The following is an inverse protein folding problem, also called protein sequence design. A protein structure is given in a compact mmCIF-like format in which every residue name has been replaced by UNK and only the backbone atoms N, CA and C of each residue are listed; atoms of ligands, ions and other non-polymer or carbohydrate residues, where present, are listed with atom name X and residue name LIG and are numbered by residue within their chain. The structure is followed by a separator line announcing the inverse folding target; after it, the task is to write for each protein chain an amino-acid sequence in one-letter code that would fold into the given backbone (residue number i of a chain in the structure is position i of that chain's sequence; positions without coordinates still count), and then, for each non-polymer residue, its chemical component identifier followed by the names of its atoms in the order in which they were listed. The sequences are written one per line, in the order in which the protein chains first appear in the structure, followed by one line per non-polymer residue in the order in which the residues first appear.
data_IF_494080688646
#
_entry.id   IF_494080688646
#
_cell.length_a   1.000
_cell.length_b   1.000
_cell.length_c   1.000
_cell.angle_alpha   90.00
_cell.angle_beta   90.00
_cell.angle_gamma   90.00
#
_symmetry.space_group_name_H-M   'P 1'
#
loop_
_entity.id
_entity.type
_entity.pdbx_description
1 polymer ?
#
# COMPACT_ATOMS: atom_id res chain seq x y z
N UNK A 1 24.89 19.09 -2.18
CA UNK A 1 25.23 19.35 -1.13
C UNK A 1 23.88 19.11 -0.63
N UNK A 2 23.63 17.27 -0.20
CA UNK A 2 22.21 16.62 -0.09
C UNK A 2 22.79 17.11 1.64
N UNK A 3 21.22 18.16 2.16
CA UNK A 3 20.50 17.66 3.20
C UNK A 3 19.76 16.73 3.32
N UNK A 4 20.25 15.58 3.95
CA UNK A 4 19.73 14.52 4.37
C UNK A 4 18.10 15.05 4.77
N UNK A 5 17.09 14.21 4.77
CA UNK A 5 16.50 14.44 5.11
C UNK A 5 16.03 13.98 6.87
N UNK A 6 15.62 15.00 7.63
CA UNK A 6 15.66 14.46 9.20
C UNK A 6 14.16 14.29 9.53
N UNK A 7 13.11 13.89 8.86
CA UNK A 7 11.75 13.84 9.35
C UNK A 7 11.82 12.37 9.45
N UNK A 8 10.85 12.32 10.94
CA UNK A 8 11.04 11.06 11.37
C UNK A 8 9.43 10.19 10.86
N UNK A 9 10.29 8.75 10.55
CA UNK A 9 9.27 8.03 10.00
C UNK A 9 8.61 6.93 10.40
N UNK A 10 7.28 6.70 10.78
CA UNK A 10 6.60 5.71 11.00
C UNK A 10 6.20 4.55 9.81
N UNK A 11 7.03 3.42 10.38
CA UNK A 11 6.44 1.86 9.21
C UNK A 11 5.70 1.31 9.40
N UNK A 12 4.69 1.23 9.08
CA UNK A 12 3.18 0.40 9.73
C UNK A 12 3.10 -0.63 9.04
N UNK A 13 2.85 -2.12 9.41
CA UNK A 13 2.95 -3.28 9.33
C UNK A 13 1.52 -3.85 10.01
N UNK A 14 0.69 -4.12 8.87
CA UNK A 14 -0.74 -4.96 9.48
C UNK A 14 -0.44 -6.61 9.11
N UNK A 15 -0.82 -7.43 10.40
CA UNK A 15 -1.20 -8.69 10.22
C UNK A 15 -2.40 -9.15 10.23
N UNK A 16 -2.98 -10.09 9.56
CA UNK A 16 -4.03 -10.36 9.44
C UNK A 16 -3.54 -12.12 9.29
N UNK A 17 -3.77 -13.04 10.10
CA UNK A 17 -3.75 -15.02 10.12
C UNK A 17 -2.23 -14.89 9.73
N UNK A 18 -1.03 -14.52 9.75
CA UNK A 18 0.23 -14.52 9.42
C UNK A 18 0.96 -14.34 10.02
N UNK A 19 1.08 -14.31 11.62
CA UNK A 19 2.37 -14.34 12.19
C UNK A 19 3.75 -14.63 11.89
N UNK A 20 3.87 -15.80 11.18
CA UNK A 20 4.99 -16.33 11.07
C UNK A 20 6.01 -15.56 9.84
N UNK A 21 4.87 -14.38 8.38
CA UNK A 21 5.47 -14.01 8.01
C UNK A 21 5.62 -12.77 8.03
N UNK A 22 4.75 -12.09 9.31
CA UNK A 22 5.47 -11.14 9.62
C UNK A 22 6.07 -10.55 10.45
N UNK A 23 6.50 -11.99 11.74
CA UNK A 23 7.80 -11.99 11.44
C UNK A 23 9.17 -12.07 10.94
N UNK A 24 8.95 -12.54 9.66
CA UNK A 24 10.21 -12.53 9.05
C UNK A 24 10.20 -11.27 8.17
N UNK A 25 9.11 -10.50 8.00
CA UNK A 25 8.96 -8.92 7.38
C UNK A 25 9.36 -8.52 8.55
N UNK A 26 9.46 -8.63 10.02
CA UNK A 26 9.96 -7.43 11.01
C UNK A 26 11.83 -8.14 11.20
N UNK A 27 12.06 -9.39 10.92
CA UNK A 27 13.39 -9.42 10.95
C UNK A 27 14.16 -8.53 9.71
N UNK A 28 13.75 -8.30 8.75
CA UNK A 28 13.93 -7.95 7.83
C UNK A 28 14.14 -5.64 7.85
N UNK A 29 13.27 -5.47 8.54
CA UNK A 29 13.06 -4.10 8.80
C UNK A 29 14.15 -4.03 10.42
N UNK A 30 14.30 -4.78 11.31
CA UNK A 30 15.41 -4.87 11.95
C UNK A 30 16.89 -4.54 11.42
N UNK A 31 16.95 -5.13 10.00
CA UNK A 31 18.35 -5.11 9.47
C UNK A 31 18.68 -3.83 8.50
N UNK A 32 17.77 -3.05 8.78
CA UNK A 32 17.65 -1.39 8.20
C UNK A 32 17.87 -0.94 8.92
N UNK A 33 19.48 0.11 8.28
CA UNK A 33 20.21 0.56 9.47
C UNK A 33 20.20 2.23 9.36
N UNK A 34 19.99 2.80 8.43
CA UNK A 34 19.08 4.01 7.90
C UNK A 34 17.91 4.12 6.89
N UNK A 35 17.55 5.39 7.09
CA UNK A 35 17.15 5.88 8.54
C UNK A 35 16.44 5.95 9.43
N UNK A 36 16.49 6.25 10.57
CA UNK A 36 15.84 5.81 11.80
C UNK A 36 14.36 5.85 12.00
N UNK A 37 13.83 4.73 12.23
CA UNK A 37 12.23 4.76 11.89
C UNK A 37 11.63 4.12 13.47
N UNK A 38 10.42 4.11 13.52
CA UNK A 38 9.52 3.50 14.60
C UNK A 38 8.33 2.46 13.75
N UNK A 39 8.12 1.25 14.41
CA UNK A 39 7.64 0.30 13.99
C UNK A 39 5.82 0.48 14.60
N UNK A 40 5.42 -0.09 14.02
CA UNK A 40 3.73 0.05 13.79
C UNK A 40 3.62 -1.34 13.42
N UNK A 41 3.09 -2.16 14.46
CA UNK A 41 2.86 -3.95 14.44
C UNK A 41 1.55 -3.48 14.73
N UNK A 42 0.54 -3.91 13.59
CA UNK A 42 -0.47 -4.09 14.28
C UNK A 42 -1.58 -5.25 13.97
N UNK A 43 -1.90 -6.62 14.82
CA UNK A 43 -2.60 -7.24 14.78
C UNK A 43 -3.95 -7.07 14.30
N UNK A 44 -4.61 -7.46 13.01
CA UNK A 44 -6.11 -7.02 13.02
C UNK A 44 -7.04 -8.17 12.72
N UNK A 45 -7.15 -8.42 13.61
CA UNK A 45 -8.01 -9.19 14.55
C UNK A 45 -7.97 -11.03 14.35
N UNK A 46 -6.65 -11.47 14.07
CA UNK A 46 -6.48 -12.72 14.25
C UNK A 46 -6.29 -13.66 15.32
N UNK A 47 -6.52 -14.86 15.48
CA UNK A 47 -6.14 -16.13 16.54
C UNK A 47 -5.74 -15.72 17.77
N UNK A 48 -6.24 -16.07 18.51
CA UNK A 48 -5.11 -15.74 20.20
C UNK A 48 -3.53 -16.36 19.71
N UNK A 49 -3.24 -17.20 19.03
CA UNK A 49 -1.94 -17.98 19.20
C UNK A 49 -0.93 -16.93 18.15
N UNK A 50 -1.80 -15.98 16.86
CA UNK A 50 -0.80 -15.13 16.49
C UNK A 50 -0.77 -13.80 17.15
N UNK A 51 -1.64 -13.33 17.54
CA UNK A 51 -1.72 -12.40 18.34
C UNK A 51 -0.50 -12.38 19.85
N UNK A 52 -0.38 -13.83 20.54
CA UNK A 52 0.34 -14.01 21.42
C UNK A 52 1.73 -13.93 20.42
N UNK A 53 2.04 -14.31 19.72
CA UNK A 53 3.81 -14.78 18.80
C UNK A 53 3.77 -13.07 18.75
N UNK A 54 3.12 -12.41 18.03
CA UNK A 54 3.52 -11.14 17.84
C UNK A 54 3.66 -10.28 19.00
N UNK A 55 3.39 -9.90 19.92
CA UNK A 55 3.64 -9.59 21.16
C UNK A 55 4.32 -9.77 21.98
N UNK A 56 4.99 -10.95 21.82
CA UNK A 56 6.25 -11.98 22.49
C UNK A 56 6.85 -10.98 21.84
N UNK A 57 6.89 -11.35 20.30
CA UNK A 57 7.96 -10.12 18.98
C UNK A 57 8.17 -8.94 19.37
N UNK A 58 7.28 -7.88 19.49
CA UNK A 58 7.29 -6.64 20.34
C UNK A 58 8.17 -6.34 21.21
N UNK A 59 7.65 -7.38 22.32
CA UNK A 59 8.07 -6.72 23.69
C UNK A 59 9.75 -7.38 23.56
N UNK A 60 10.67 -7.85 22.84
CA UNK A 60 11.92 -8.26 22.65
C UNK A 60 12.36 -6.95 21.95
N UNK A 61 11.61 -6.16 21.33
CA UNK A 61 12.04 -5.07 20.89
C UNK A 61 11.45 -3.38 20.85
N UNK A 62 10.77 -3.31 22.39
CA UNK A 62 10.35 -2.15 22.37
C UNK A 62 10.75 -0.80 22.38
N UNK A 63 12.06 -0.58 22.16
CA UNK A 63 12.40 0.73 21.50
C UNK A 63 12.58 1.01 20.05
N UNK A 64 11.57 0.04 19.33
CA UNK A 64 11.71 0.19 18.09
C UNK A 64 10.37 0.03 17.40
N UNK A 65 9.37 -0.68 18.36
CA UNK A 65 8.18 -1.38 17.65
C UNK A 65 7.29 -1.28 19.32
N UNK A 66 5.89 -0.81 18.48
CA UNK A 66 4.52 -0.32 19.39
C UNK A 66 3.86 -1.65 18.51
N UNK A 67 3.24 -2.20 19.70
CA UNK A 67 2.10 -3.68 19.03
C UNK A 67 0.61 -2.97 19.46
N UNK A 68 -0.12 -3.05 18.63
CA UNK A 68 -1.77 -2.97 19.13
C UNK A 68 -2.34 -4.47 18.44
N UNK A 69 -3.42 -5.12 19.29
CA UNK A 69 -4.06 -5.95 18.76
C UNK A 69 -5.67 -5.16 18.60
N UNK A 70 -6.33 -5.66 17.37
CA UNK A 70 -7.85 -5.13 17.24
C UNK A 70 -8.42 -6.13 17.38
N UNK A 71 -9.65 -6.26 18.04
CA UNK A 71 -10.32 -7.50 18.53
C UNK A 71 -11.14 -7.90 17.23
N UNK A 72 -11.32 -7.27 16.20
CA UNK A 72 -11.80 -8.10 14.64
C UNK A 72 -10.84 -7.17 13.53
N UNK A 73 -11.01 -8.09 12.45
CA UNK A 73 -10.46 -7.34 11.19
C UNK A 73 -11.48 -6.30 10.37
N UNK A 74 -11.11 -5.20 10.93
CA UNK A 74 -11.29 -3.77 10.02
C UNK A 74 -10.69 -3.40 8.50
N UNK A 75 -10.24 -4.49 7.82
CA UNK A 75 -9.53 -4.44 6.56
C UNK A 75 -8.59 -4.14 6.22
N UNK A 76 -7.51 -3.58 5.24
CA UNK A 76 -6.70 -2.60 4.93
C UNK A 76 -6.74 -1.39 5.53
N UNK A 77 -7.88 -0.62 4.66
CA UNK A 77 -8.21 0.78 5.18
C UNK A 77 -8.39 0.93 6.79
N UNK A 78 -9.44 0.00 7.51
CA UNK A 78 -10.02 0.45 8.71
C UNK A 78 -8.52 0.55 9.69
N UNK A 79 -7.81 -0.24 9.89
CA UNK A 79 -6.58 -0.49 10.55
C UNK A 79 -5.20 0.51 9.33
N UNK A 80 -5.20 1.33 8.61
CA UNK A 80 -4.30 1.62 8.33
C UNK A 80 -4.78 3.20 8.83
N UNK A 81 -6.16 3.70 8.79
CA UNK A 81 -7.17 5.11 9.20
C UNK A 81 -6.83 4.91 10.69
N UNK A 82 -7.05 4.15 11.67
CA UNK A 82 -6.50 3.88 13.27
C UNK A 82 -5.69 4.68 13.47
N UNK A 83 -4.70 4.37 12.28
CA UNK A 83 -3.42 4.55 13.02
C UNK A 83 -3.13 5.63 12.80
N UNK A 84 -3.64 6.46 11.39
CA UNK A 84 -3.68 7.47 10.75
C UNK A 84 -4.12 8.89 12.02
N UNK A 85 -5.23 8.24 12.37
CA UNK A 85 -6.10 9.12 13.13
C UNK A 85 -4.91 9.45 14.51
N UNK A 86 -4.60 8.71 14.85
CA UNK A 86 -3.40 8.45 16.04
C UNK A 86 -2.40 9.34 16.07
N UNK A 87 -1.26 8.98 14.68
CA UNK A 87 -0.26 9.55 14.65
C UNK A 87 0.18 10.60 13.70
N UNK A 88 -0.69 10.75 13.14
CA UNK A 88 -0.78 12.26 12.49
C UNK A 88 -0.97 13.42 13.01
N UNK A 89 -1.78 13.45 13.98
CA UNK A 89 -2.24 14.45 14.93
C UNK A 89 -1.29 15.06 16.20
N UNK A 90 -0.05 13.75 16.21
CA UNK A 90 1.25 13.68 17.14
C UNK A 90 2.31 14.53 16.27
N UNK A 91 2.27 14.87 15.46
CA UNK A 91 3.25 15.85 14.58
C UNK A 91 4.45 15.20 14.69
N UNK A 92 5.02 14.03 15.35
CA UNK A 92 5.96 13.63 15.65
C UNK A 92 6.39 12.92 13.96
N UNK A 93 6.00 12.65 12.99
CA UNK A 93 6.10 12.09 12.06
C UNK A 93 6.11 12.59 10.82
N UNK A 94 7.04 12.90 9.77
CA UNK A 94 7.08 13.33 8.61
C UNK A 94 6.53 12.22 7.17
N UNK A 95 6.85 10.98 7.79
CA UNK A 95 6.92 10.12 6.44
C UNK A 95 6.16 8.67 7.22
N UNK A 96 5.04 8.27 6.52
CA UNK A 96 4.65 6.97 6.35
C UNK A 96 4.65 5.77 5.53
N UNK A 97 5.30 4.80 5.64
CA UNK A 97 5.65 3.79 4.88
C UNK A 97 4.68 2.53 5.24
N UNK A 98 3.78 1.99 4.60
CA UNK A 98 2.57 1.11 4.18
C UNK A 98 3.78 -0.17 4.14
N UNK A 99 3.77 -1.26 4.52
CA UNK A 99 4.12 -2.40 4.46
C UNK A 99 3.68 -3.29 4.75
N UNK A 100 3.34 -4.38 3.90
CA UNK A 100 2.72 -5.40 3.71
C UNK A 100 3.71 -6.50 4.95
N UNK A 101 2.64 -7.49 5.41
CA UNK A 101 3.39 -8.02 6.58
C UNK A 101 3.83 -9.54 6.07
N UNK A 102 3.60 -9.54 4.34
CA UNK A 102 4.21 -11.05 3.62
C UNK A 102 5.38 -10.45 2.38
N UNK A 103 6.02 -9.06 3.70
CA UNK A 103 7.44 -8.74 2.51
C UNK A 103 8.62 -8.89 3.18
N UNK A 104 9.55 -8.95 2.45
CA UNK A 104 10.91 -8.83 3.18
C UNK A 104 11.91 -7.83 2.44
N UNK A 105 12.47 -7.03 3.14
CA UNK A 105 13.59 -6.02 2.55
C UNK A 105 14.64 -6.11 2.56
N UNK A 106 15.45 -5.13 1.35
CA UNK A 106 16.43 -5.04 1.57
C UNK A 106 16.59 -3.64 2.24
N UNK A 107 18.32 -3.92 3.20
CA UNK A 107 18.71 -3.03 4.43
C UNK A 107 18.54 -1.33 3.79
N UNK A 108 18.50 -0.97 2.71
CA UNK A 108 18.97 0.09 2.02
C UNK A 108 17.68 0.81 1.34
N UNK A 109 16.46 -0.05 1.47
CA UNK A 109 15.16 0.25 0.61
C UNK A 109 14.83 1.55 1.01
N UNK A 110 14.51 1.66 2.10
CA UNK A 110 14.16 3.41 2.83
C UNK A 110 14.41 4.46 2.76
N UNK A 111 16.06 4.10 2.48
CA UNK A 111 16.96 5.33 2.35
C UNK A 111 16.14 5.66 0.71
N UNK A 112 16.47 4.96 -0.24
CA UNK A 112 16.33 4.87 -1.58
C UNK A 112 14.90 5.47 -2.08
N UNK A 113 14.22 4.99 -1.39
CA UNK A 113 12.21 5.61 -1.72
C UNK A 113 12.43 7.10 -0.80
N UNK A 114 13.22 7.34 -0.06
CA UNK A 114 12.88 8.99 0.99
C UNK A 114 13.91 9.70 -0.33
N UNK A 115 15.24 8.89 -0.88
CA UNK A 115 16.00 9.93 -2.13
C UNK A 115 15.15 10.32 -2.89
N UNK A 116 13.53 9.59 -3.32
CA UNK A 116 12.81 10.23 -4.21
C UNK A 116 12.13 11.16 -4.09
N UNK A 117 11.64 11.36 -2.50
CA UNK A 117 10.96 12.84 -2.74
C UNK A 117 11.57 14.32 -2.81
N UNK A 118 10.44 14.84 -3.61
CA UNK A 118 11.14 16.09 -4.03
C UNK A 118 9.73 17.01 -4.14
N UNK A 119 9.66 17.86 -2.78
CA UNK A 119 8.29 18.74 -2.53
C UNK A 119 8.36 19.83 -3.46
N UNK A 120 9.58 20.51 -3.96
CA UNK A 120 9.38 21.09 -5.05
C UNK A 120 8.66 20.98 -6.42
N UNK A 121 8.86 19.85 -6.78
CA UNK A 121 7.99 18.62 -7.75
C UNK A 121 6.46 18.40 -7.39
N UNK A 122 6.37 17.98 -6.12
CA UNK A 122 5.41 17.79 -5.67
C UNK A 122 5.16 16.27 -5.48
N UNK A 123 6.12 15.81 -5.32
CA UNK A 123 6.77 14.32 -5.56
C UNK A 123 6.28 13.90 -3.99
N UNK A 124 5.20 13.34 -3.29
CA UNK A 124 5.29 13.31 -2.11
C UNK A 124 4.45 11.97 -2.19
N UNK A 125 4.86 10.65 -2.89
CA UNK A 125 4.12 9.52 -2.48
C UNK A 125 5.34 8.41 -3.58
N UNK A 126 5.51 7.44 -3.42
CA UNK A 126 6.99 6.72 -3.88
C UNK A 126 6.65 5.33 -3.60
N UNK A 127 6.47 4.64 -4.90
CA UNK A 127 6.92 3.19 -5.09
C UNK A 127 8.33 2.59 -5.12
N UNK A 128 8.14 1.15 -4.28
CA UNK A 128 9.33 0.67 -4.45
C UNK A 128 9.24 -0.45 -5.48
N UNK A 129 10.41 -1.02 -5.81
CA UNK A 129 10.64 -2.02 -6.81
C UNK A 129 10.52 -3.29 -5.88
N UNK A 130 9.29 -3.89 -6.46
CA UNK A 130 8.55 -5.18 -5.56
C UNK A 130 8.79 -6.23 -6.20
N UNK A 131 9.28 -6.91 -6.38
CA UNK A 131 9.90 -8.49 -6.64
C UNK A 131 9.22 -9.73 -6.02
N UNK A 132 8.63 -10.73 -6.93
CA UNK A 132 8.27 -11.97 -6.25
C UNK A 132 9.22 -12.41 -4.85
N UNK A 133 8.53 -12.84 -3.48
CA UNK A 133 10.07 -13.50 -2.86
C UNK A 133 10.34 -15.34 -3.17
N UNK A 134 9.48 -15.75 -3.91
CA UNK A 134 10.05 -17.34 -4.71
C UNK A 134 10.88 -17.13 -6.17
N UNK A 135 10.77 -15.84 -6.68
CA UNK A 135 11.61 -15.42 -8.25
C UNK A 135 12.24 -14.47 -7.99
N UNK A 136 13.37 -13.90 -6.93
CA UNK A 136 13.37 -12.13 -6.93
C UNK A 136 13.70 -11.80 -7.78
N UNK A 137 14.27 -12.25 -9.24
CA UNK A 137 14.00 -11.88 -11.07
C UNK A 137 13.00 -11.38 -11.87
N UNK A 138 11.93 -11.91 -11.09
CA UNK A 138 10.32 -11.52 -11.20
C UNK A 138 10.04 -10.61 -10.58
N UNK A 139 9.52 -9.43 -11.66
CA UNK A 139 8.81 -7.88 -11.07
C UNK A 139 7.66 -8.85 -10.58
N UNK A 140 7.33 -8.37 -9.52
CA UNK A 140 5.68 -8.53 -8.56
C UNK A 140 5.10 -7.11 -8.97
N UNK A 141 5.25 -6.15 -8.56
CA UNK A 141 4.82 -4.36 -9.07
C UNK A 141 5.89 -3.80 -9.06
N UNK A 142 6.07 -2.60 -9.52
CA UNK A 142 6.52 -0.86 -9.73
C UNK A 142 6.16 -0.24 -9.04
N UNK A 143 4.32 0.10 -8.68
CA UNK A 143 3.84 0.76 -8.42
C UNK A 143 2.68 0.40 -9.43
N UNK A 144 1.56 1.41 -9.33
CA UNK A 144 0.20 1.41 -9.49
C UNK A 144 0.41 1.70 -11.13
N UNK A 145 -0.52 0.84 -12.49
CA UNK A 145 -0.61 1.74 -13.73
C UNK A 145 -1.82 1.97 -13.87
N UNK A 146 -2.58 2.89 -14.50
CA UNK A 146 -4.16 2.79 -14.74
C UNK A 146 -4.20 2.93 -16.15
N UNK A 147 -5.09 1.84 -16.90
CA UNK A 147 -5.33 2.26 -18.48
C UNK A 147 -6.67 2.70 -18.80
N UNK A 148 -7.13 3.05 -20.05
CA UNK A 148 -7.79 3.68 -20.65
C UNK A 148 -9.61 3.59 -20.23
N UNK A 149 -9.12 1.36 -20.55
CA UNK A 149 -10.49 1.01 -19.73
C UNK A 149 -10.85 0.87 -18.67
N UNK A 150 -10.55 1.96 -17.72
CA UNK A 150 -10.74 1.72 -16.46
C UNK A 150 -10.47 0.86 -15.32
N UNK A 151 -9.06 0.08 -16.12
CA UNK A 151 -8.49 -1.13 -15.21
C UNK A 151 -7.25 -0.63 -14.26
N UNK A 152 -7.20 -0.47 -13.08
CA UNK A 152 -6.23 -0.12 -12.64
C UNK A 152 -5.24 -1.57 -11.98
N UNK A 153 -3.70 -1.59 -12.34
CA UNK A 153 -3.15 -3.12 -12.13
C UNK A 153 -1.65 -2.55 -11.74
N UNK A 154 -1.35 -3.56 -11.44
CA UNK A 154 -0.19 -3.53 -11.04
C UNK A 154 1.45 -3.45 -12.60
N UNK A 155 2.20 -2.09 -11.88
CA UNK A 155 2.94 -1.74 -13.23
C UNK A 155 4.35 -3.11 -13.45
N UNK A 156 4.04 -3.27 -14.67
CA UNK A 156 5.07 -4.13 -14.43
C UNK A 156 6.49 -3.87 -15.06
N UNK A 157 6.50 -2.38 -16.04
CA UNK A 157 7.53 -2.02 -16.88
C UNK A 157 8.20 -0.31 -16.19
N UNK A 158 8.78 -0.39 -16.14
CA UNK A 158 8.94 1.03 -15.72
C UNK A 158 8.86 1.95 -17.12
N UNK A 159 8.38 1.66 -18.22
CA UNK A 159 7.70 2.45 -19.42
C UNK A 159 6.40 2.78 -19.16
N UNK A 160 6.01 1.68 -18.44
CA UNK A 160 4.22 2.12 -18.18
C UNK A 160 4.16 3.58 -17.48
N UNK A 161 3.00 3.92 -17.52
CA UNK A 161 2.49 5.49 -16.67
C UNK A 161 2.25 4.93 -15.24
N UNK A 162 3.16 5.58 -14.15
CA UNK A 162 2.78 5.43 -13.12
C UNK A 162 1.82 6.72 -12.34
N UNK A 163 0.97 5.89 -11.68
CA UNK A 163 -0.40 6.84 -10.99
C UNK A 163 0.02 6.99 -9.60
N UNK A 164 0.94 6.09 -8.78
CA UNK A 164 1.22 5.71 -7.43
C UNK A 164 2.11 4.36 -6.68
N UNK A 165 2.12 4.59 -5.51
CA UNK A 165 2.62 2.85 -5.16
C UNK A 165 1.39 2.12 -4.74
N UNK A 166 2.06 0.61 -4.82
CA UNK A 166 0.92 0.18 -4.90
C UNK A 166 1.24 -0.07 -2.81
N UNK A 167 0.01 -0.60 -2.12
CA UNK A 167 -0.60 -1.09 -0.98
C UNK A 167 0.70 -1.65 -0.03
N UNK A 168 1.07 -2.78 -1.08
CA UNK A 168 2.51 -3.61 -0.73
C UNK A 168 3.71 -3.37 0.05
N UNK A 169 4.19 -1.44 -0.81
CA UNK A 169 5.05 -1.28 -0.17
C UNK A 169 5.43 0.29 -0.59
N UNK A 170 4.55 1.37 0.43
CA UNK A 170 4.14 2.27 -0.08
C UNK A 170 4.63 3.42 0.44
N UNK A 171 5.13 4.48 0.25
CA UNK A 171 5.45 5.71 1.45
C UNK A 171 5.06 6.84 0.61
N UNK A 172 4.61 7.76 1.83
CA UNK A 172 3.63 8.88 1.67
C UNK A 172 3.96 9.76 2.69
N UNK A 173 4.36 10.99 2.08
CA UNK A 173 4.17 12.23 2.94
C UNK A 173 3.14 12.47 4.50
N UNK A 174 3.04 13.00 5.34
CA UNK A 174 2.03 12.72 5.91
C UNK A 174 1.36 13.92 5.62
N UNK A 175 2.02 15.11 5.02
CA UNK A 175 1.41 16.06 4.62
C UNK A 175 0.30 15.64 3.50
N UNK A 176 0.98 15.09 2.00
CA UNK A 176 0.21 14.44 1.29
C UNK A 176 -1.06 14.12 1.91
N UNK A 177 -1.17 13.19 3.09
CA UNK A 177 -1.97 12.60 3.81
C UNK A 177 -3.12 13.55 4.21
N UNK A 178 -2.55 14.31 5.30
CA UNK A 178 -3.44 15.58 5.31
C UNK A 178 -4.35 16.51 4.76
N UNK A 179 -3.81 17.01 3.78
CA UNK A 179 -4.63 17.59 2.20
C UNK A 179 -5.35 16.23 1.66
N UNK A 180 -5.07 15.13 1.71
CA UNK A 180 -5.98 14.18 0.88
C UNK A 180 -7.42 14.48 1.93
N UNK A 181 -6.67 14.05 3.24
CA UNK A 181 -8.00 13.70 4.02
C UNK A 181 -8.99 15.49 4.08
N UNK A 182 -7.82 16.61 4.78
CA UNK A 182 -8.84 17.68 4.20
C UNK A 182 -9.79 17.72 2.97
N UNK A 183 -9.20 17.86 1.55
CA UNK A 183 -10.04 17.67 0.64
C UNK A 183 -11.18 16.90 0.57
N UNK A 184 -11.34 15.71 0.94
CA UNK A 184 -12.41 14.47 0.83
C UNK A 184 -12.79 13.91 2.27
N UNK A 185 -12.21 14.53 3.40
CA UNK A 185 -12.84 13.86 4.35
C UNK A 185 -11.78 13.11 4.88
N UNK A 186 -11.32 11.85 4.41
CA UNK A 186 -10.85 10.68 4.65
C UNK A 186 -9.60 10.17 4.26
N UNK A 187 -8.76 9.36 5.05
CA UNK A 187 -7.29 8.98 4.09
C UNK A 187 -7.60 7.77 3.47
N UNK A 188 -8.20 6.64 4.04
CA UNK A 188 -8.58 5.77 2.87
C UNK A 188 -10.16 5.69 2.92
N UNK A 189 -10.60 5.22 2.02
CA UNK A 189 -12.53 5.43 2.14
C UNK A 189 -12.29 4.08 2.67
N UNK A 190 -13.10 3.81 4.30
CA UNK A 190 -13.60 2.20 5.12
C UNK A 190 -14.61 1.63 3.94
N UNK A 191 -14.98 1.84 2.75
CA UNK A 191 -15.84 1.29 1.66
C UNK A 191 -15.18 0.36 1.32
N UNK A 192 -13.74 0.49 0.67
CA UNK A 192 -13.28 -0.11 0.19
C UNK A 192 -12.75 -1.68 1.26
N UNK A 193 -12.89 -2.08 2.23
CA UNK A 193 -11.87 -2.63 3.04
C UNK A 193 -10.43 -2.82 2.31
N UNK A 194 -10.46 -3.54 1.26
CA UNK A 194 -8.96 -3.50 0.96
C UNK A 194 -9.64 -3.91 -0.38
N UNK A 195 -8.45 -3.63 -1.33
CA UNK A 195 -8.06 -3.90 -2.49
C UNK A 195 -8.40 -2.39 -3.58
N UNK A 196 -7.84 -2.10 -4.01
CA UNK A 196 -7.80 -0.29 -5.32
C UNK A 196 -8.07 0.42 -3.91
N UNK A 197 -8.08 0.81 -2.09
CA UNK A 197 -7.87 1.42 -1.59
C UNK A 197 -6.92 2.46 -1.74
N UNK A 198 -5.66 1.87 -2.62
CA UNK A 198 -4.45 2.43 -2.58
C UNK A 198 -4.61 3.00 -4.33
N UNK A 199 -5.44 3.06 -5.22
CA UNK A 199 -5.62 3.75 -6.73
C UNK A 199 -6.41 4.59 -5.95
N UNK A 200 -7.47 4.09 -4.95
CA UNK A 200 -8.39 5.46 -5.06
C UNK A 200 -7.64 6.87 -4.13
N UNK A 201 -6.86 6.11 -3.29
CA UNK A 201 -5.88 7.40 -2.73
C UNK A 201 -5.14 8.06 -4.06
N UNK A 202 -4.51 7.48 -4.08
CA UNK A 202 -3.55 7.76 -5.13
C UNK A 202 -4.22 8.44 -6.56
N UNK A 203 -5.32 8.41 -6.91
CA UNK A 203 -6.09 9.61 -7.57
C UNK A 203 -6.49 10.75 -6.71
N UNK A 204 -6.92 10.76 -5.83
CA UNK A 204 -7.28 11.71 -5.13
C UNK A 204 -6.22 12.68 -4.86
N UNK A 205 -4.76 12.16 -4.40
CA UNK A 205 -3.48 12.84 -4.29
C UNK A 205 -3.43 13.01 -5.60
N UNK A 206 -3.31 12.74 -7.05
CA UNK A 206 -2.64 13.51 -8.39
C UNK A 206 -4.03 14.66 -8.45
N UNK A 207 -4.95 14.76 -8.22
CA UNK A 207 -6.40 15.51 -8.19
C UNK A 207 -6.20 17.18 -7.28
N UNK A 208 -4.92 16.45 -6.49
CA UNK A 208 -4.55 17.56 -5.74
C UNK A 208 -3.44 18.38 -6.30
N UNK A 209 -3.04 17.41 -7.35
CA UNK A 209 -1.67 17.86 -7.80
C UNK A 209 -0.28 17.47 -7.43
N UNK A 210 -0.76 16.24 -6.39
CA UNK A 210 0.68 15.28 -6.18
C UNK A 210 0.93 14.33 -7.24
N UNK A 211 2.27 14.10 -6.85
CA UNK A 211 3.06 12.93 -8.27
C UNK A 211 3.45 12.12 -7.26
N UNK A 212 3.72 10.80 -8.02
CA UNK A 212 4.27 9.46 -7.67
C UNK A 212 5.66 9.99 -8.32
N UNK A 213 6.94 9.03 -7.85
CA UNK A 213 8.08 8.63 -8.21
C UNK A 213 8.36 7.36 -8.09
N UNK A 214 9.24 6.59 -8.66
CA UNK A 214 9.57 4.59 -8.32
C UNK A 214 11.11 4.99 -8.53
N UNK A 215 10.89 4.60 -7.16
CA UNK A 215 12.35 3.80 -6.76
C UNK A 215 12.93 2.84 -7.19
N UNK A 216 13.78 2.56 -7.87
CA UNK A 216 14.08 1.70 -8.96
C UNK A 216 14.92 0.54 -8.16
N UNK A 217 16.03 1.08 -7.10
CA UNK A 217 16.87 0.69 -6.81
C UNK A 217 16.80 0.13 -4.65
N UNK A 218 15.29 0.46 -4.58
CA UNK A 218 14.45 0.28 -3.26
C UNK A 218 13.88 -1.37 -3.53
N UNK A 219 14.57 -2.60 -3.36
CA UNK A 219 14.22 -3.76 -3.41
C UNK A 219 13.43 -4.04 -2.78
N UNK A 220 11.87 -4.77 -2.53
CA UNK A 220 11.51 -5.39 -1.52
C UNK A 220 10.74 -6.53 -2.12
N UNK A 221 11.18 -7.68 -1.58
CA UNK A 221 10.22 -9.13 -2.03
C UNK A 221 9.01 -9.65 -1.21
N UNK A 222 8.33 -9.85 -2.28
CA UNK A 222 6.84 -10.47 -1.48
C UNK A 222 6.62 -11.48 -1.76
N UNK A 223 5.61 -12.29 -0.74
CA UNK A 223 5.18 -13.65 -1.00
C UNK A 223 3.46 -13.69 -1.53
N UNK A 224 3.32 -12.15 -1.91
CA UNK A 224 2.05 -12.57 -2.69
C UNK A 224 0.56 -13.03 -1.78
N UNK A 225 -0.35 -12.59 -2.02
CA UNK A 225 -1.96 -12.65 -1.50
C UNK A 225 -2.52 -14.22 -1.19
N UNK A 226 -1.18 -14.49 0.24
CA UNK A 226 -1.86 -16.02 0.74
C UNK A 226 -2.64 -15.48 1.59
N UNK A 227 -2.79 -14.10 2.50
CA UNK A 227 -3.97 -13.91 3.39
C UNK A 227 -5.19 -13.97 3.18
N UNK A 228 -5.57 -13.73 1.44
CA UNK A 228 -6.97 -13.90 0.79
C UNK A 228 -7.26 -14.78 0.16
N UNK A 229 -6.55 -16.28 0.53
CA UNK A 229 -6.72 -16.87 -0.02
C UNK A 229 -6.65 -17.48 -1.85
N UNK A 230 -5.25 -16.76 -2.07
CA UNK A 230 -5.26 -16.20 -3.56
C UNK A 230 -5.76 -16.01 -4.53
N UNK A 231 -5.15 -15.26 -5.78
CA UNK A 231 -5.69 -14.62 -6.42
C UNK A 231 -6.93 -14.52 -7.21
N UNK A 232 -7.19 -15.86 -6.87
CA UNK A 232 -8.92 -16.10 -7.77
C UNK A 232 -9.74 -16.55 -6.61
N UNK A 233 -9.62 -16.21 -5.35
CA UNK A 233 -10.50 -16.71 -4.37
C UNK A 233 -11.29 -15.45 -4.33
N UNK A 234 -12.96 -16.03 -4.14
CA UNK A 234 -14.51 -15.14 -4.61
C UNK A 234 -14.27 -13.84 -3.52
N UNK A 235 -13.57 -14.00 -2.42
CA UNK A 235 -13.33 -12.59 -1.75
C UNK A 235 -12.13 -11.40 -2.28
N UNK A 236 -11.19 -11.76 -3.28
CA UNK A 236 -10.32 -11.37 -3.98
C UNK A 236 -11.32 -10.51 -5.15
N UNK A 237 -11.70 -11.99 -5.95
CA UNK A 237 -12.20 -11.34 -7.03
C UNK A 237 -14.14 -10.12 -6.83
N UNK A 238 -14.76 -10.30 -5.63
CA UNK A 238 -15.39 -9.45 -5.19
C UNK A 238 -15.04 -8.11 -4.68
N UNK A 239 -14.18 -7.98 -4.17
CA UNK A 239 -13.42 -6.73 -3.68
C UNK A 239 -12.64 -5.81 -5.02
N UNK A 240 -12.21 -6.90 -5.42
CA UNK A 240 -11.38 -6.03 -6.93
C UNK A 240 -12.26 -5.62 -7.59
N UNK A 241 -13.53 -6.33 -8.23
CA UNK A 241 -14.18 -5.96 -9.49
C UNK A 241 -15.34 -5.01 -8.40
N UNK A 242 -15.89 -5.09 -7.73
CA UNK A 242 -16.75 -4.10 -6.80
C UNK A 242 -15.79 -2.36 -6.76
N UNK A 243 -14.49 -2.67 -6.14
CA UNK A 243 -13.74 -1.75 -5.66
C UNK A 243 -13.49 -0.92 -6.97
N UNK A 244 -12.83 -1.76 -8.21
CA UNK A 244 -12.76 -1.26 -9.21
C UNK A 244 -13.78 -0.32 -9.93
N UNK A 245 -14.60 -0.50 -10.00
CA UNK A 245 -16.25 0.62 -10.08
C UNK A 245 -16.22 1.58 -9.27
N UNK A 246 -15.62 1.38 -8.10
CA UNK A 246 -15.83 2.18 -6.65
C UNK A 246 -14.82 3.31 -7.41
N UNK A 247 -13.71 3.33 -7.90
CA UNK A 247 -12.54 3.87 -8.25
C UNK A 247 -13.07 4.86 -9.51
N UNK A 248 -13.72 4.12 -10.12
CA UNK A 248 -13.92 5.07 -11.80
C UNK A 248 -15.46 5.97 -11.03
N UNK A 249 -16.45 5.63 -10.13
CA UNK A 249 -17.18 6.77 -10.11
C UNK A 249 -17.03 7.77 -9.29
N UNK A 250 -15.79 7.60 -8.15
CA UNK A 250 -15.65 8.23 -7.11
C UNK A 250 -14.47 9.36 -7.89
N UNK A 251 -13.39 8.89 -8.76
CA UNK A 251 -12.17 9.75 -8.96
C UNK A 251 -11.85 10.13 -10.37
N UNK A 252 -12.94 9.36 -11.54
CA UNK A 252 -12.59 9.95 -12.51
C UNK A 252 -14.19 10.88 -12.90
N UNK A 253 -13.67 12.20 -13.79
CA UNK A 253 -14.39 12.76 -14.48
C UNK A 253 -15.89 12.43 -15.15
N UNK A 254 -17.21 12.68 -15.71
CA UNK A 254 -17.99 12.27 -16.40
C UNK A 254 -17.52 12.33 -17.19
N UNK A 255 -16.53 13.45 -18.23
CA UNK A 255 -16.37 13.51 -19.57
C UNK A 255 -15.23 12.42 -20.18
N UNK A 256 -14.71 11.64 -18.98
CA UNK A 256 -13.52 11.19 -19.41
C UNK A 256 -14.14 9.47 -19.19
N UNK A 257 -14.97 9.37 -18.23
CA UNK A 257 -16.06 7.66 -18.85
C UNK A 257 -16.70 7.62 -20.08
N UNK A 258 -17.37 8.76 -19.77
CA UNK A 258 -18.03 9.06 -21.43
C UNK A 258 -17.18 8.53 -22.65
N UNK A 259 -15.69 9.31 -22.76
CA UNK A 259 -14.61 9.20 -23.88
C UNK A 259 -14.84 7.62 -24.01
N UNK A 260 -14.30 6.44 -22.87
CA UNK A 260 -13.69 5.91 -22.78
C UNK A 260 -14.85 4.69 -22.35
N UNK A 261 -16.17 4.75 -22.87
CA UNK A 261 -17.40 3.81 -22.24
C UNK A 261 -17.03 2.99 -22.92
N UNK A 262 -17.05 2.77 -24.21
CA UNK A 262 -16.52 1.36 -24.96
C UNK A 262 -15.26 0.72 -24.40
N UNK A 263 -14.27 1.36 -24.00
CA UNK A 263 -13.19 0.48 -23.78
C UNK A 263 -13.98 -0.10 -22.49
N UNK A 264 -14.27 0.42 -21.63
CA UNK A 264 -14.90 -0.01 -19.73
C UNK A 264 -15.61 -1.12 -20.18
N UNK A 265 -16.76 -0.88 -21.45
CA UNK A 265 -17.28 -2.22 -21.91
C UNK A 265 -16.97 -3.38 -22.21
N UNK A 266 -16.36 -2.85 -23.02
CA UNK A 266 -15.64 -4.00 -23.53
C UNK A 266 -14.47 -5.08 -22.31
N UNK A 267 -13.81 -4.29 -21.19
CA UNK A 267 -13.50 -4.80 -20.31
C UNK A 267 -14.17 -5.68 -19.45
N UNK A 268 -15.38 -4.96 -19.11
CA UNK A 268 -16.69 -5.72 -17.86
C UNK A 268 -17.02 -7.17 -18.42
N UNK A 269 -17.30 -6.41 -20.06
CA UNK A 269 -18.14 -7.88 -21.10
C UNK A 269 -16.82 -9.31 -21.03
N UNK A 270 -15.55 -8.58 -21.24
CA UNK A 270 -14.40 -10.02 -21.18
C UNK A 270 -14.19 -10.35 -19.66
N UNK A 271 -14.41 -9.28 -18.85
CA UNK A 271 -14.30 -9.92 -17.46
C UNK A 271 -15.40 -10.83 -16.93
N UNK A 272 -16.95 -10.74 -17.37
CA UNK A 272 -18.00 -11.53 -17.13
C UNK A 272 -17.64 -12.89 -17.81
N UNK A 273 -17.43 -12.72 -19.16
CA UNK A 273 -16.93 -14.09 -20.64
C UNK A 273 -16.39 -15.03 -19.30
N UNK A 274 -14.82 -14.40 -19.05
CA UNK A 274 -13.89 -14.96 -18.38
C UNK A 274 -14.47 -15.87 -17.01
N UNK A 275 -15.40 -15.55 -16.42
CA UNK A 275 -15.30 -15.80 -15.01
C UNK A 275 -17.10 -16.89 -15.05
N UNK A 276 -17.95 -16.56 -16.33
CA UNK A 276 -18.50 -17.61 -16.09
C UNK A 276 -18.34 -18.81 -17.35
N UNK A 277 -17.65 -18.83 -17.89
CA UNK A 277 -16.77 -19.99 -18.96
C UNK A 277 -15.86 -20.72 -18.16
N UNK A 278 -15.05 -20.57 -16.77
CA UNK A 278 -14.18 -20.77 -15.94
C UNK A 278 -15.31 -21.65 -14.42
N UNK A 279 -16.57 -21.41 -14.50
CA UNK A 279 -17.25 -22.00 -13.76
C UNK A 279 -18.17 -23.31 -14.08
#
# INVERSE_FOLDING_TARGET
LGGGMTGAIAVIVVNYRRAADTVECLDSLLRVTAPAFDIFLVDNGSSAGDVAQLRDYAVRHPERMTFTAFPENHGFTGAHNQLFEQLIPSGRYEFFLLLNNDTVVEPDFLERMLARIDRTQRIEMVAARVMKYADRDQVDNLGITFYKCGLASNRKSPDDPLLGPSGNCALYTVELLRQVRAATGEYFDDQFFCYAEDTDLCWRAVWLGYRAAYAEDARVYHKGSVASGGPNSDFVLYHGIRNSLFVLVKNLPTRYLLRNLFWMLVLHAAILLRYTVKG
#
